data_IF_571733035776
#
_entry.id   IF_571733035776
#
_cell.length_a   1.000
_cell.length_b   1.000
_cell.length_c   1.000
_cell.angle_alpha   90.00
_cell.angle_beta   90.00
_cell.angle_gamma   90.00
#
_symmetry.space_group_name_H-M   'P 1'
#
loop_
_entity.id
_entity.type
_entity.pdbx_description
1 polymer ?
#
# COMPACT_ATOMS: atom_id res chain seq x y z
N UNK A 1 2.95 21.12 11.56
CA UNK A 1 3.95 20.76 11.59
C UNK A 1 4.13 19.30 11.29
N UNK A 2 3.92 18.83 12.18
CA UNK A 2 3.82 17.02 12.16
C UNK A 2 3.04 16.66 11.30
N UNK A 3 2.05 17.07 10.84
CA UNK A 3 1.21 16.80 9.43
C UNK A 3 1.57 16.76 8.42
N UNK A 4 2.34 17.72 8.21
CA UNK A 4 2.84 18.08 6.83
C UNK A 4 3.97 16.76 6.55
N UNK A 5 5.11 16.77 7.11
CA UNK A 5 6.18 15.85 7.44
C UNK A 5 5.72 14.27 7.15
N UNK A 6 4.88 14.07 8.07
CA UNK A 6 4.20 12.80 8.15
C UNK A 6 3.63 12.55 6.94
N UNK A 7 2.18 13.40 6.56
CA UNK A 7 1.81 13.18 5.08
C UNK A 7 2.87 12.27 3.76
N UNK A 8 3.98 13.61 3.61
CA UNK A 8 5.47 13.18 3.37
C UNK A 8 5.99 12.05 3.35
N UNK A 9 6.33 11.34 4.85
CA UNK A 9 7.05 10.09 4.80
C UNK A 9 6.04 9.25 4.36
N UNK A 10 4.51 9.21 5.19
CA UNK A 10 3.92 8.03 4.73
C UNK A 10 3.15 7.56 3.37
N UNK A 11 3.61 8.88 2.86
CA UNK A 11 2.98 8.67 1.16
C UNK A 11 4.22 7.94 0.33
N UNK A 12 5.65 8.47 0.92
CA UNK A 12 6.48 7.90 0.40
C UNK A 12 6.46 6.46 0.81
N UNK A 13 6.16 6.02 1.57
CA UNK A 13 6.11 4.18 2.49
C UNK A 13 5.35 3.65 1.14
N UNK A 14 3.66 4.70 1.32
CA UNK A 14 3.06 3.72 0.51
C UNK A 14 3.06 3.63 -1.35
N UNK A 15 3.71 4.18 -1.72
CA UNK A 15 4.69 4.68 -2.95
C UNK A 15 5.52 3.40 -3.35
N UNK A 16 6.09 3.03 -2.28
CA UNK A 16 7.37 2.38 -1.98
C UNK A 16 6.71 0.87 -2.30
N UNK A 17 5.57 0.71 -1.63
CA UNK A 17 4.81 -0.70 -2.02
C UNK A 17 4.20 -1.13 -3.14
N UNK A 18 3.82 -0.03 -4.24
CA UNK A 18 3.86 0.10 -5.17
C UNK A 18 4.63 -0.41 -6.40
N UNK A 19 5.74 -0.51 -5.74
CA UNK A 19 6.93 -0.79 -6.75
C UNK A 19 6.76 -2.29 -6.73
N UNK A 20 7.17 -2.96 -8.15
CA UNK A 20 7.35 -4.08 -8.07
C UNK A 20 8.66 -4.65 -7.59
N UNK A 21 9.94 -4.16 -7.59
CA UNK A 21 11.24 -4.58 -7.05
C UNK A 21 11.17 -4.25 -5.47
N UNK A 22 10.14 -3.41 -5.24
CA UNK A 22 10.24 -3.67 -3.48
C UNK A 22 9.28 -4.63 -2.83
N UNK A 23 7.96 -4.67 -3.64
CA UNK A 23 7.54 -5.86 -3.50
C UNK A 23 8.46 -7.36 -3.52
N UNK A 24 8.84 -7.76 -4.27
CA UNK A 24 9.95 -8.87 -4.37
C UNK A 24 10.79 -9.03 -3.87
N UNK A 25 11.54 -7.79 -2.97
CA UNK A 25 11.95 -8.03 -1.82
C UNK A 25 11.54 -8.35 -0.49
N UNK A 26 12.10 -9.49 -0.01
CA UNK A 26 10.84 -10.14 0.74
C UNK A 26 11.28 -9.07 2.35
N UNK A 27 12.43 -8.69 2.52
CA UNK A 27 13.08 -8.23 3.74
C UNK A 27 12.93 -6.48 3.81
N UNK A 28 12.45 -5.70 2.56
CA UNK A 28 11.96 -4.63 2.46
C UNK A 28 10.21 -4.87 2.67
N UNK A 29 9.68 -5.86 2.38
CA UNK A 29 8.38 -5.73 2.80
C UNK A 29 8.17 -6.42 4.01
N UNK A 30 8.85 -7.17 4.72
CA UNK A 30 8.79 -7.56 6.34
C UNK A 30 8.91 -6.12 6.86
N UNK A 31 10.15 -5.31 6.73
CA UNK A 31 10.20 -4.63 7.36
C UNK A 31 8.45 -3.48 7.46
N UNK A 32 8.47 -3.70 6.35
CA UNK A 32 7.42 -2.05 6.06
C UNK A 32 5.87 -2.91 6.54
N UNK A 33 5.78 -4.18 6.75
CA UNK A 33 4.20 -4.53 7.02
C UNK A 33 3.96 -4.94 8.68
N UNK A 34 3.26 -4.23 9.19
CA UNK A 34 3.12 -4.47 11.27
C UNK A 34 2.70 -6.06 11.57
N UNK A 35 3.41 -6.90 12.21
CA UNK A 35 3.37 -8.04 12.47
C UNK A 35 1.60 -8.82 12.39
N UNK A 36 0.39 -7.62 12.32
CA UNK A 36 -1.04 -8.00 12.53
C UNK A 36 -1.20 -7.50 11.38
N UNK A 37 -0.49 -7.16 10.17
CA UNK A 37 -1.14 -6.59 9.19
C UNK A 37 -2.36 -7.70 8.29
N UNK A 38 -3.24 -7.28 8.21
CA UNK A 38 -4.17 -8.04 7.11
C UNK A 38 -4.35 -6.62 6.10
N UNK A 39 -4.79 -8.08 4.81
CA UNK A 39 -5.36 -6.51 3.78
C UNK A 39 -6.98 -7.35 3.13
N UNK A 40 -7.57 -6.37 2.96
CA UNK A 40 -8.81 -6.71 2.40
C UNK A 40 -8.48 -6.45 0.54
N UNK A 41 -8.22 -7.29 0.01
CA UNK A 41 -8.05 -6.93 -1.61
C UNK A 41 -9.24 -6.61 -2.27
N UNK A 42 -9.33 -5.84 -3.27
CA UNK A 42 -10.24 -5.50 -4.54
C UNK A 42 -11.32 -6.12 -4.53
N UNK A 43 -11.09 -7.94 -4.65
CA UNK A 43 -11.77 -8.83 -5.28
C UNK A 43 -12.70 -8.99 -3.88
N UNK A 44 -12.55 -9.32 -2.73
CA UNK A 44 -12.98 -9.32 -1.44
C UNK A 44 -12.17 -10.59 -0.89
N UNK A 45 -10.83 -11.06 -1.27
CA UNK A 45 -9.93 -11.85 -0.65
C UNK A 45 -9.26 -11.37 0.61
N UNK A 46 -9.30 -12.17 1.57
CA UNK A 46 -8.98 -11.48 2.89
C UNK A 46 -7.24 -12.32 2.82
N UNK A 47 -6.43 -11.12 2.50
CA UNK A 47 -5.17 -11.59 3.02
C UNK A 47 -4.34 -11.48 4.35
N UNK A 48 -3.92 -12.35 5.05
CA UNK A 48 -2.86 -12.36 6.04
C UNK A 48 -1.26 -11.67 5.47
N UNK A 49 -1.03 -11.34 6.52
CA UNK A 49 0.91 -10.89 6.32
C UNK A 49 1.77 -11.79 5.74
N UNK A 50 1.59 -13.27 6.70
CA UNK A 50 2.68 -14.08 5.58
C UNK A 50 1.57 -14.52 4.26
N UNK A 51 0.69 -14.72 4.01
CA UNK A 51 0.28 -14.90 2.43
C UNK A 51 0.44 -13.79 1.47
N UNK A 52 0.37 -12.59 2.03
CA UNK A 52 1.03 -11.43 1.27
C UNK A 52 2.42 -11.17 1.02
N UNK A 53 3.43 -11.77 2.19
CA UNK A 53 4.56 -12.24 1.65
C UNK A 53 5.04 -13.24 0.87
N UNK A 54 4.09 -14.29 0.88
CA UNK A 54 4.27 -15.42 0.03
C UNK A 54 4.29 -15.05 -1.58
N UNK A 55 2.96 -14.09 -1.62
CA UNK A 55 2.75 -13.77 -2.42
C UNK A 55 3.62 -12.73 -3.77
N UNK A 56 4.20 -12.10 -2.91
CA UNK A 56 5.19 -11.05 -4.10
C UNK A 56 6.48 -11.22 -3.73
N UNK A 57 7.01 -12.20 -2.67
CA UNK A 57 8.47 -12.89 -3.04
C UNK A 57 8.81 -14.46 -3.94
N UNK A 58 7.46 -15.19 -4.12
CA UNK A 58 7.74 -16.46 -4.57
C UNK A 58 8.28 -16.40 -5.93
N UNK A 59 8.44 -17.62 -6.18
CA UNK A 59 9.26 -17.56 -7.50
C UNK A 59 8.28 -16.97 -8.61
N UNK A 60 9.52 -16.40 -9.84
CA UNK A 60 8.13 -15.70 -10.58
C UNK A 60 7.39 -14.21 -10.21
N UNK A 61 7.68 -14.00 -9.12
CA UNK A 61 6.68 -12.54 -8.52
C UNK A 61 7.63 -11.64 -9.27
N UNK A 62 6.93 -10.74 -9.55
CA UNK A 62 7.14 -9.73 -10.45
C UNK A 62 8.05 -8.92 -10.38
N UNK A 63 9.30 -8.86 -9.97
CA UNK A 63 9.82 -7.86 -10.57
C UNK A 63 9.11 -6.74 -11.90
N UNK A 64 8.01 -7.27 -12.12
CA UNK A 64 7.45 -7.13 -13.19
C UNK A 64 6.12 -7.19 -13.22
N UNK A 65 5.48 -6.98 -11.83
CA UNK A 65 4.09 -6.39 -11.82
C UNK A 65 3.63 -4.99 -12.60
N UNK A 66 2.25 -4.76 -12.15
CA UNK A 66 1.34 -3.83 -13.27
C UNK A 66 1.86 -2.47 -12.46
N UNK A 67 2.06 -1.45 -13.36
CA UNK A 67 2.51 -0.05 -13.16
C UNK A 67 1.55 0.47 -12.38
N UNK A 68 1.04 1.19 -11.41
CA UNK A 68 0.26 1.81 -10.30
C UNK A 68 0.49 2.94 -10.33
N UNK A 69 -0.91 3.55 -10.85
CA UNK A 69 -1.02 5.38 -10.54
C UNK A 69 -1.39 5.40 -9.26
N UNK A 70 -0.93 6.11 -8.54
CA UNK A 70 -1.98 6.79 -7.55
C UNK A 70 -2.12 8.40 -7.19
N UNK A 71 -3.10 8.87 -6.85
CA UNK A 71 -3.94 10.05 -6.77
C UNK A 71 -4.46 10.49 -5.47
N UNK A 72 -4.79 11.41 -5.30
CA UNK A 72 -6.07 11.94 -4.29
C UNK A 72 -6.05 11.51 -2.93
N UNK A 73 -4.39 11.71 -2.64
CA UNK A 73 -3.90 11.66 -1.22
C UNK A 73 -4.37 12.24 -0.07
N UNK A 74 -5.03 11.68 0.96
CA UNK A 74 -5.50 12.18 1.94
C UNK A 74 -4.94 11.57 3.36
N UNK A 75 -4.56 12.23 4.20
CA UNK A 75 -3.71 12.30 5.67
C UNK A 75 -4.90 12.42 6.73
N UNK A 76 -5.47 11.43 7.01
CA UNK A 76 -6.19 11.93 8.86
C UNK A 76 -5.60 10.99 10.23
N UNK A 77 -4.90 11.84 10.58
CA UNK A 77 -4.19 11.75 11.82
C UNK A 77 -5.14 11.24 12.87
N UNK A 78 -5.06 9.82 13.63
CA UNK A 78 -5.77 9.30 14.54
C UNK A 78 -5.41 9.48 15.66
N UNK A 79 -4.44 9.04 15.94
CA UNK A 79 -3.96 9.60 17.51
C UNK A 79 -2.38 10.01 16.94
N UNK A 80 -1.43 9.70 18.35
CA UNK A 80 0.11 10.02 18.08
C UNK A 80 1.04 8.57 17.14
N UNK A 81 -0.20 7.58 17.00
CA UNK A 81 0.88 6.49 16.71
C UNK A 81 -0.17 5.73 15.52
N UNK A 82 -1.59 6.04 14.77
CA UNK A 82 -2.04 5.23 13.92
C UNK A 82 -2.30 6.74 13.12
N UNK A 83 -2.17 6.80 11.72
CA UNK A 83 -2.52 8.00 10.86
C UNK A 83 -3.66 6.38 9.47
N UNK A 84 -4.50 7.38 9.10
CA UNK A 84 -5.23 6.89 8.22
C UNK A 84 -5.12 7.63 6.53
N UNK A 85 -4.23 6.93 5.54
CA UNK A 85 -3.96 7.17 4.56
C UNK A 85 -4.88 6.71 3.33
N UNK A 86 -5.75 7.94 2.60
CA UNK A 86 -6.75 6.97 1.52
C UNK A 86 -6.22 8.06 0.56
N UNK A 87 -6.20 7.07 -0.69
CA UNK A 87 -6.12 7.86 -2.30
C UNK A 87 -7.11 6.90 -2.74
N UNK A 88 -6.82 7.02 -4.30
CA UNK A 88 -7.01 6.56 -5.73
C UNK A 88 -6.46 5.90 -6.07
N UNK A 89 -6.03 4.86 -6.60
CA UNK A 89 -5.08 4.20 -7.96
C UNK A 89 -5.90 3.49 -8.94
N UNK A 90 -4.84 3.25 -9.56
CA UNK A 90 -5.67 2.40 -11.16
C UNK A 90 -3.84 1.82 -11.84
N UNK A 91 -4.05 0.47 -12.43
CA UNK A 91 -3.33 0.50 -13.12
C UNK A 91 -3.05 0.98 -14.70
N UNK A 92 -1.86 1.45 -15.42
CA UNK A 92 -1.62 1.65 -16.24
C UNK A 92 -1.09 0.82 -16.88
N UNK A 93 -1.69 1.18 -18.28
CA UNK A 93 -1.37 0.12 -19.60
C UNK A 93 -0.23 0.32 -20.45
N UNK A 94 0.41 -0.21 -20.99
CA UNK A 94 1.74 -0.25 -22.08
C UNK A 94 1.46 1.02 -22.94
N UNK A 95 -0.04 1.54 -23.15
CA UNK A 95 -0.32 2.45 -23.82
C UNK A 95 -0.30 4.12 -22.84
N UNK A 96 -0.11 3.87 -21.81
CA UNK A 96 -0.05 4.75 -20.87
C UNK A 96 -1.90 5.11 -20.24
N UNK A 97 -2.75 4.08 -20.36
CA UNK A 97 -3.91 4.34 -20.02
C UNK A 97 -4.24 3.83 -18.68
N UNK A 98 -5.18 4.30 -17.73
CA UNK A 98 -4.88 4.29 -16.86
C UNK A 98 -6.99 3.09 -16.80
N UNK A 99 -6.64 2.31 -15.98
CA UNK A 99 -7.93 1.38 -15.94
C UNK A 99 -7.98 0.67 -14.38
N UNK A 100 -8.58 -0.65 -13.85
CA UNK A 100 -8.79 -0.75 -12.48
C UNK A 100 -8.83 -0.04 -11.33
N UNK A 101 -9.85 1.21 -11.68
CA UNK A 101 -9.62 1.62 -10.70
C UNK A 101 -10.24 1.64 -9.41
N UNK A 102 -9.50 1.62 -8.05
CA UNK A 102 -10.15 1.55 -6.94
C UNK A 102 -9.58 2.52 -5.92
N UNK A 103 -10.43 2.52 -4.96
CA UNK A 103 -10.27 3.37 -3.62
C UNK A 103 -9.51 2.92 -2.54
N UNK A 104 -8.50 3.35 -2.21
CA UNK A 104 -7.33 2.61 -0.99
C UNK A 104 -7.55 3.25 -0.20
N UNK A 105 -7.79 2.64 1.09
CA UNK A 105 -7.15 2.93 2.69
C UNK A 105 -6.29 2.15 3.01
N UNK A 106 -5.21 2.96 3.64
CA UNK A 106 -4.04 2.43 4.84
C UNK A 106 -4.02 2.78 5.76
N UNK A 107 -3.80 1.96 6.71
CA UNK A 107 -3.74 2.39 8.44
C UNK A 107 -2.44 1.89 8.75
N UNK A 108 -1.38 3.18 9.06
CA UNK A 108 -0.21 2.76 9.09
C UNK A 108 -0.01 2.87 10.76
N UNK A 109 0.84 2.71 11.77
CA UNK A 109 0.92 1.96 12.41
C UNK A 109 2.06 2.12 13.64
N UNK A 110 2.53 3.48 14.30
CA UNK A 110 3.84 3.79 14.65
C UNK A 110 4.58 2.65 16.22
N UNK A 111 5.64 2.33 15.60
CA UNK A 111 5.79 1.38 16.94
C UNK A 111 7.21 1.63 17.20
N UNK A 112 8.07 1.16 17.85
CA UNK A 112 9.52 1.43 18.04
C UNK A 112 10.43 1.35 17.03
N UNK A 113 10.41 1.27 15.91
CA UNK A 113 10.75 1.00 14.48
C UNK A 113 10.37 1.58 13.73
N UNK A 114 9.87 2.59 14.14
CA UNK A 114 8.81 3.57 13.14
C UNK A 114 7.97 2.96 12.00
N UNK A 115 7.16 3.70 11.48
CA UNK A 115 5.46 3.43 10.50
C UNK A 115 5.41 2.07 9.78
N UNK A 116 4.48 1.39 9.99
CA UNK A 116 4.20 -0.13 9.43
C UNK A 116 2.93 -0.14 9.03
N UNK A 117 2.36 -1.03 7.76
CA UNK A 117 1.60 -0.72 7.17
C UNK A 117 0.50 -1.80 8.45
N UNK A 118 -0.37 -1.45 8.77
CA UNK A 118 -1.32 -2.15 9.88
C UNK A 118 -2.44 -3.05 9.23
N UNK A 119 -2.76 -2.37 8.11
CA UNK A 119 -4.55 -2.71 7.34
C UNK A 119 -4.14 -2.01 6.38
N UNK A 120 -4.94 -2.78 5.01
CA UNK A 120 -5.04 -2.03 3.72
C UNK A 120 -6.19 -2.75 3.09
N UNK A 121 -6.76 -1.35 2.26
CA UNK A 121 -7.99 -2.08 1.59
C UNK A 121 -8.83 -1.62 0.11
N UNK A 122 -8.81 -2.51 -0.55
CA UNK A 122 -9.02 -1.59 -2.15
C UNK A 122 -10.60 -1.67 -2.28
N UNK A 123 -11.05 -1.26 -3.20
CA UNK A 123 -12.39 -1.18 -3.49
C UNK A 123 -12.63 -0.58 -4.39
N UNK A 124 -12.96 -1.08 -5.75
CA UNK A 124 -13.64 -0.88 -7.13
C UNK A 124 -14.24 0.18 -7.41
N UNK A 125 -13.68 0.46 -7.99
CA UNK A 125 -14.47 2.32 -8.31
C UNK A 125 -14.39 2.85 -9.90
N UNK A 126 -14.94 3.33 -9.96
CA UNK A 126 -15.52 4.35 -11.57
C UNK A 126 -14.08 5.03 -11.45
N UNK A 127 -13.67 5.43 -12.84
CA UNK A 127 -12.40 5.92 -13.39
C UNK A 127 -12.71 7.30 -12.45
N UNK A 128 -12.02 7.85 -12.63
CA UNK A 128 -11.46 9.55 -11.78
C UNK A 128 -11.94 10.37 -12.35
#
# INVERSE_FOLDING_TARGET
>A
MGDDALFTELRALELALHRPAVRAARSRMDALLHPDFVEFGRSGTVWTREATLDEFSGAGAAAEGPTIHAQDFQLRRLDGHLALLTYRSAHVDAEGRHHRWSLRSSLWQHEAGGWQLRFHQGTPTDDA
#
